data_IF_567467056165
#
_entry.id   IF_567467056165
#
_cell.length_a   1.000
_cell.length_b   1.000
_cell.length_c   1.000
_cell.angle_alpha   90.00
_cell.angle_beta   90.00
_cell.angle_gamma   90.00
#
_symmetry.space_group_name_H-M   'P 1'
#
loop_
_entity.id
_entity.type
_entity.pdbx_description
1 polymer ?
#
# COMPACT_ATOMS: atom_id res chain seq x y z
N UNK A 1 -4.87 -16.06 -15.74
CA UNK A 1 -3.21 -16.70 -15.00
C UNK A 1 -3.97 -17.09 -13.95
N UNK A 2 -3.70 -18.45 -12.89
CA UNK A 2 -3.98 -18.78 -12.20
C UNK A 2 -3.02 -18.09 -11.14
N UNK A 3 -2.91 -17.32 -9.90
CA UNK A 3 -2.54 -16.61 -9.01
C UNK A 3 -2.10 -17.76 -7.51
N UNK A 4 -3.23 -18.50 -7.48
CA UNK A 4 -3.33 -19.73 -6.49
C UNK A 4 -3.05 -19.24 -4.66
N UNK A 5 -4.39 -17.84 -4.88
CA UNK A 5 -4.80 -17.18 -3.66
C UNK A 5 -5.47 -17.79 -2.80
N UNK A 6 -6.11 -19.08 -2.97
CA UNK A 6 -7.16 -19.43 -2.55
C UNK A 6 -6.52 -20.17 -1.45
N UNK A 7 -7.52 -19.99 -0.09
CA UNK A 7 -7.39 -20.10 1.45
C UNK A 7 -5.68 -19.36 1.79
N UNK A 8 -5.62 -18.72 1.27
CA UNK A 8 -4.17 -17.29 1.74
C UNK A 8 -5.07 -16.59 2.64
N UNK A 9 -4.56 -15.90 3.80
CA UNK A 9 -4.96 -15.05 4.27
C UNK A 9 -4.37 -13.80 4.43
N UNK A 10 -5.00 -12.78 3.53
CA UNK A 10 -4.11 -11.28 3.30
C UNK A 10 -4.43 -10.29 4.53
N UNK A 11 -3.90 -9.70 5.17
CA UNK A 11 -3.87 -8.52 6.14
C UNK A 11 -3.86 -7.10 4.99
N UNK A 12 -4.42 -6.20 4.80
CA UNK A 12 -4.51 -4.88 4.10
C UNK A 12 -4.51 -3.96 5.02
N UNK A 13 -3.28 -3.12 5.24
CA UNK A 13 -3.45 -1.94 5.76
C UNK A 13 -4.07 -0.78 5.73
N UNK A 14 -5.10 0.03 6.23
CA UNK A 14 -5.36 1.37 5.46
C UNK A 14 -6.63 0.67 4.38
N UNK A 15 -7.03 -0.46 4.15
CA UNK A 15 -7.87 -0.59 3.69
C UNK A 15 -9.04 -0.36 3.54
N UNK A 16 -9.60 0.99 4.06
CA UNK A 16 -10.92 0.96 4.14
C UNK A 16 -11.61 1.76 3.16
N UNK A 17 -10.19 2.50 2.49
CA UNK A 17 -10.87 3.11 1.30
C UNK A 17 -9.30 3.14 0.13
N UNK A 18 -9.31 3.86 -1.18
CA UNK A 18 -8.64 4.30 -2.06
C UNK A 18 -7.37 3.03 -2.77
N UNK A 19 -6.15 3.15 -2.74
CA UNK A 19 -5.15 2.04 -2.97
C UNK A 19 -5.88 0.95 -2.36
N UNK A 20 -6.12 0.92 -0.90
CA UNK A 20 -6.05 -0.35 0.15
C UNK A 20 -7.31 -0.98 -0.66
N UNK A 21 -8.25 -0.34 -0.56
CA UNK A 21 -9.73 -1.16 -1.05
C UNK A 21 -9.15 -1.79 -2.56
N UNK A 22 -8.77 -1.31 -3.44
CA UNK A 22 -8.64 -1.79 -4.42
C UNK A 22 -7.45 -2.65 -4.57
N UNK A 23 -6.47 -2.96 -3.80
CA UNK A 23 -5.81 -4.32 -3.33
C UNK A 23 -6.11 -5.59 -2.48
N UNK A 24 -7.62 -4.73 -1.91
CA UNK A 24 -7.64 -6.13 -0.70
C UNK A 24 -8.89 -6.58 -2.10
N UNK A 25 -9.77 -5.83 -2.48
CA UNK A 25 -10.68 -6.22 -3.38
C UNK A 25 -9.99 -6.99 -4.30
N UNK A 26 -8.99 -6.62 -4.98
CA UNK A 26 -8.16 -7.71 -6.13
C UNK A 26 -7.52 -9.09 -5.10
N UNK A 27 -7.30 -9.07 -4.54
CA UNK A 27 -6.48 -10.16 -3.65
C UNK A 27 -7.56 -11.12 -3.02
N UNK A 28 -8.64 -10.71 -2.99
CA UNK A 28 -10.30 -11.53 -2.74
C UNK A 28 -10.78 -12.04 -3.80
N UNK A 29 -10.66 -11.50 -4.91
CA UNK A 29 -11.24 -11.59 -6.52
C UNK A 29 -10.05 -12.89 -6.79
N UNK A 30 -8.92 -13.07 -6.72
CA UNK A 30 -7.66 -14.15 -6.70
C UNK A 30 -8.02 -15.13 -5.66
N UNK A 31 -9.65 -15.31 -4.50
CA UNK A 31 -9.64 -16.29 -4.00
C UNK A 31 -9.13 -16.11 -2.65
N UNK A 32 -7.92 -15.51 -2.07
CA UNK A 32 -7.62 -14.45 -0.93
C UNK A 32 -8.90 -14.38 0.10
N UNK A 33 -8.90 -14.92 1.44
CA UNK A 33 -9.10 -14.30 2.49
C UNK A 33 -8.80 -13.18 2.84
N UNK A 34 -9.66 -12.09 2.92
CA UNK A 34 -8.91 -10.83 3.11
C UNK A 34 -9.30 -9.83 4.10
N UNK A 35 -8.92 -9.31 5.18
CA UNK A 35 -8.64 -8.57 6.32
C UNK A 35 -8.81 -7.25 6.13
N UNK A 36 -9.86 -6.19 5.55
CA UNK A 36 -9.94 -4.87 5.76
C UNK A 36 -9.84 -4.46 6.40
N UNK A 37 -8.55 -3.24 6.86
CA UNK A 37 -8.14 -2.58 8.29
C UNK A 37 -8.59 -1.38 8.34
N UNK A 38 -9.09 -0.67 9.03
CA UNK A 38 -9.42 0.47 9.43
C UNK A 38 -8.62 1.08 10.75
N UNK A 39 -8.55 2.37 11.18
CA UNK A 39 -8.15 2.42 12.68
C UNK A 39 -9.65 3.00 13.79
N UNK A 40 -10.52 3.52 12.99
CA UNK A 40 -12.11 3.76 14.05
C UNK A 40 -12.76 2.64 13.76
N UNK A 41 -13.81 2.77 14.56
CA UNK A 41 -15.38 1.96 14.72
C UNK A 41 -16.06 2.17 13.16
N UNK A 42 -16.52 0.91 12.32
CA UNK A 42 -17.26 1.16 11.39
C UNK A 42 -16.29 2.14 10.12
N UNK A 43 -14.98 2.38 9.91
CA UNK A 43 -14.39 3.30 8.94
C UNK A 43 -14.02 2.08 7.71
N UNK A 44 -14.21 0.70 8.20
CA UNK A 44 -14.41 -0.39 7.12
C UNK A 44 -15.22 -1.00 6.48
N UNK A 45 -16.43 -0.54 7.22
CA UNK A 45 -18.15 -1.10 6.61
C UNK A 45 -17.90 -1.09 5.41
N UNK A 46 -18.03 -0.21 4.45
CA UNK A 46 -18.66 0.25 3.74
C UNK A 46 -17.69 -0.55 2.40
N UNK A 47 -16.15 -0.85 2.54
CA UNK A 47 -15.42 -1.72 1.78
C UNK A 47 -15.64 -3.14 2.26
N UNK A 48 -16.26 -3.49 3.40
CA UNK A 48 -16.83 -4.82 3.76
C UNK A 48 -17.54 -5.19 3.21
N UNK A 49 -18.51 -4.31 2.91
CA UNK A 49 -20.22 -4.78 2.66
C UNK A 49 -20.11 -4.73 0.70
N UNK A 50 -19.09 -3.74 0.05
CA UNK A 50 -18.92 -3.81 -1.57
C UNK A 50 -17.91 -5.49 -1.76
N UNK A 51 -17.22 -5.94 -0.88
CA UNK A 51 -15.86 -6.91 -1.01
C UNK A 51 -17.08 -8.39 -0.78
N UNK A 52 -18.44 -8.13 0.14
CA UNK A 52 -19.06 -9.17 1.09
C UNK A 52 -19.92 -9.23 -0.47
N UNK A 53 -20.64 -7.98 -1.19
CA UNK A 53 -21.73 -8.33 -1.87
C UNK A 53 -21.12 -8.87 -3.72
N UNK A 54 -19.74 -8.86 -3.48
CA UNK A 54 -18.90 -9.96 -4.78
C UNK A 54 -18.57 -11.44 -4.14
N UNK A 55 -19.29 -11.45 -3.15
CA UNK A 55 -19.18 -13.17 -2.80
C UNK A 55 -17.21 -12.98 -1.98
N UNK A 56 -16.48 -12.20 -1.73
CA UNK A 56 -15.44 -12.44 -1.04
C UNK A 56 -15.16 -12.56 0.08
N UNK A 57 -14.31 -13.62 -0.02
CA UNK A 57 -14.21 -13.88 1.83
C UNK A 57 -13.77 -12.38 2.59
N UNK A 58 -14.57 -11.74 3.03
CA UNK A 58 -13.55 -10.71 4.06
C UNK A 58 -14.04 -10.79 5.40
N UNK A 59 -12.95 -9.88 6.43
CA UNK A 59 -13.30 -9.66 7.58
C UNK A 59 -12.65 -8.32 8.45
N UNK A 60 -13.54 -8.13 9.04
CA UNK A 60 -12.76 -6.42 9.47
C UNK A 60 -12.15 -6.72 10.69
N UNK A 61 -11.12 -5.66 10.70
CA UNK A 61 -9.73 -5.21 11.84
C UNK A 61 -10.31 -3.29 11.75
N UNK A 62 -10.67 -3.31 13.29
CA UNK A 62 -10.22 -1.52 13.19
C UNK A 62 -9.42 -1.64 14.82
N UNK A 63 -8.56 -1.16 14.37
CA UNK A 63 -7.83 -1.28 15.38
C UNK A 63 -6.92 -0.08 15.14
N UNK A 64 -6.25 0.69 16.01
CA UNK A 64 -4.89 1.78 15.83
C UNK A 64 -3.43 0.63 15.89
N UNK A 65 -3.02 -0.24 15.20
CA UNK A 65 -2.01 -1.15 15.52
C UNK A 65 -0.81 -0.45 16.15
N UNK A 66 -0.51 0.60 15.88
CA UNK A 66 0.53 0.88 16.58
C UNK A 66 0.48 1.13 18.46
N UNK A 67 -0.72 1.79 18.72
CA UNK A 67 -0.99 1.73 20.03
C UNK A 67 -1.00 0.05 20.65
N UNK A 68 -1.03 -0.78 20.28
CA UNK A 68 -0.94 -2.19 20.80
C UNK A 68 0.48 -2.82 21.10
N UNK A 69 0.47 -3.91 21.44
CA UNK A 69 1.45 -4.58 21.85
C UNK A 69 1.41 -5.95 20.77
N UNK A 70 2.61 -6.33 20.32
CA UNK A 70 2.80 -7.62 19.32
C UNK A 70 1.69 -8.95 20.15
N UNK A 71 1.49 -9.22 21.19
CA UNK A 71 0.62 -10.26 21.45
C UNK A 71 -0.69 -10.04 21.68
N UNK A 72 -1.17 -8.62 21.84
CA UNK A 72 -2.42 -8.26 21.59
C UNK A 72 -3.01 -8.20 20.20
N UNK A 73 -1.95 -7.64 19.40
CA UNK A 73 -2.13 -7.89 17.81
C UNK A 73 -2.02 -8.92 17.28
N UNK A 74 -0.93 -10.24 17.86
CA UNK A 74 -1.55 -11.79 17.71
C UNK A 74 -2.83 -12.41 17.88
N UNK A 75 -2.96 -11.76 19.07
CA UNK A 75 -4.60 -11.95 19.49
C UNK A 75 -5.67 -11.45 18.38
N UNK A 76 -5.57 -10.59 18.12
CA UNK A 76 -6.66 -9.92 17.14
C UNK A 76 -6.54 -10.65 15.56
N UNK A 77 -5.45 -11.77 14.99
CA UNK A 77 -4.92 -12.04 13.86
C UNK A 77 -5.04 -13.55 13.87
N UNK A 78 -5.83 -14.12 12.24
CA UNK A 78 -5.61 -15.47 12.39
C UNK A 78 -4.24 -15.37 11.39
N UNK A 79 -3.78 -17.08 11.56
CA UNK A 79 -2.72 -16.98 11.12
C UNK A 79 -2.53 -15.75 9.29
N UNK A 80 -1.72 -14.84 9.52
CA UNK A 80 -1.44 -14.24 7.95
C UNK A 80 -0.52 -14.80 7.18
N UNK A 81 -0.96 -15.06 6.10
CA UNK A 81 -0.29 -15.43 4.63
C UNK A 81 0.75 -14.56 4.30
N UNK A 82 -0.18 -13.51 3.52
CA UNK A 82 0.17 -12.16 2.88
C UNK A 82 -0.14 -10.79 3.85
N UNK A 83 1.06 -9.79 4.21
CA UNK A 83 1.04 -8.53 4.60
C UNK A 83 1.37 -7.88 3.61
N UNK A 84 0.33 -6.66 3.57
CA UNK A 84 0.39 -5.23 2.65
C UNK A 84 0.31 -4.17 3.40
N UNK A 85 1.75 -3.64 4.05
CA UNK A 85 1.80 -2.55 4.50
C UNK A 85 1.60 -1.16 4.03
N UNK A 86 0.10 -1.05 3.46
CA UNK A 86 -0.13 0.01 2.12
C UNK A 86 -0.53 0.92 3.40
N UNK A 87 -1.14 1.07 4.79
CA UNK A 87 -1.06 2.46 5.29
C UNK A 87 0.09 3.80 5.40
N UNK A 88 -0.40 4.59 4.86
CA UNK A 88 0.55 5.89 4.81
C UNK A 88 -0.12 6.85 4.19
N UNK A 89 -0.04 8.27 4.91
CA UNK A 89 -0.75 9.22 4.25
C UNK A 89 0.28 10.55 4.68
N UNK A 90 0.98 11.23 3.55
CA UNK A 90 1.50 12.07 3.65
C UNK A 90 1.16 13.50 4.42
N UNK A 91 0.93 13.56 5.35
CA UNK A 91 1.01 14.76 6.49
C UNK A 91 1.29 16.03 6.07
N UNK A 92 1.37 17.03 6.54
CA UNK A 92 2.18 18.28 6.76
C UNK A 92 3.56 17.98 7.86
N UNK A 93 4.80 17.98 7.31
CA UNK A 93 5.88 17.77 7.78
C UNK A 93 6.41 19.44 7.73
N UNK A 94 7.49 20.06 8.38
CA UNK A 94 7.50 21.10 8.88
C UNK A 94 9.29 20.82 9.29
N UNK A 95 10.06 22.27 8.51
CA UNK A 95 11.63 21.94 9.18
C UNK A 95 12.16 22.62 10.79
N UNK A 96 10.52 23.04 11.31
CA UNK A 96 10.53 23.95 12.66
C UNK A 96 10.22 22.80 13.75
N UNK A 97 9.56 21.85 13.61
CA UNK A 97 9.23 21.10 14.47
C UNK A 97 9.52 19.21 13.94
N UNK A 98 10.11 18.74 15.28
CA UNK A 98 10.45 16.92 15.20
C UNK A 98 8.86 16.68 15.33
N UNK A 99 8.05 16.94 15.81
CA UNK A 99 6.66 15.91 16.24
C UNK A 99 6.20 15.55 14.46
N UNK A 100 6.07 16.40 13.92
CA UNK A 100 5.18 15.60 12.59
C UNK A 100 6.16 14.66 12.05
N UNK A 101 7.50 15.01 12.13
CA UNK A 101 8.30 13.43 11.41
C UNK A 101 8.20 12.81 12.11
N UNK A 102 7.94 12.55 13.79
CA UNK A 102 8.28 11.19 14.42
C UNK A 102 6.67 10.72 14.43
N UNK A 103 5.49 11.40 13.86
CA UNK A 103 3.86 10.44 13.49
C UNK A 103 4.45 10.18 12.22
N UNK A 104 5.04 10.93 11.14
CA UNK A 104 5.19 10.00 9.99
C UNK A 104 6.07 8.71 9.89
N UNK A 105 7.41 8.55 10.36
CA UNK A 105 8.01 7.82 10.93
C UNK A 105 6.81 6.27 11.65
N UNK A 106 6.30 6.47 12.56
CA UNK A 106 5.38 6.01 12.97
C UNK A 106 4.37 5.04 11.85
N UNK A 107 3.93 5.66 11.49
CA UNK A 107 2.84 5.63 10.47
C UNK A 107 3.06 5.00 8.94
N UNK A 108 4.38 5.33 9.01
CA UNK A 108 5.11 4.63 7.61
C UNK A 108 5.98 4.11 7.46
N UNK A 109 6.41 3.86 8.47
CA UNK A 109 7.99 2.90 8.74
C UNK A 109 7.17 1.74 10.13
N UNK A 110 6.96 2.40 11.17
CA UNK A 110 7.29 1.49 12.62
C UNK A 110 6.34 0.60 12.30
N UNK A 111 5.07 1.01 12.18
CA UNK A 111 3.83 -0.02 12.13
C UNK A 111 4.18 -0.93 10.81
N UNK A 112 4.59 -0.79 10.03
CA UNK A 112 4.48 -1.67 8.65
C UNK A 112 6.00 -2.91 9.42
N UNK A 113 7.18 -2.66 10.43
CA UNK A 113 7.91 -3.27 10.83
C UNK A 113 7.27 -3.72 11.88
N UNK A 114 6.43 -3.68 13.01
CA UNK A 114 5.85 -4.05 13.58
C UNK A 114 4.96 -5.06 13.34
N UNK A 115 4.18 -5.12 12.47
CA UNK A 115 2.91 -5.91 11.39
C UNK A 115 3.93 -6.96 11.43
N UNK A 116 5.01 -6.59 10.67
CA UNK A 116 6.19 -7.66 10.09
C UNK A 116 6.82 -8.44 11.11
N UNK A 117 7.44 -8.23 12.20
CA UNK A 117 7.82 -8.79 13.60
C UNK A 117 6.35 -10.00 14.23
N UNK A 118 5.47 -9.23 13.67
CA UNK A 118 3.95 -10.15 14.52
C UNK A 118 4.07 -11.40 13.66
N UNK A 119 4.03 -11.28 12.42
CA UNK A 119 3.67 -12.50 11.11
C UNK A 119 5.13 -13.03 11.03
N UNK A 120 6.05 -13.04 10.70
CA UNK A 120 7.18 -13.35 10.38
C UNK A 120 7.15 -14.94 10.89
N UNK A 121 7.21 -15.12 11.73
CA UNK A 121 7.22 -16.11 12.56
C UNK A 121 6.32 -17.58 12.45
N UNK A 122 5.02 -17.18 12.52
CA UNK A 122 4.23 -18.06 11.68
C UNK A 122 3.99 -18.35 10.21
N UNK A 123 4.78 -17.46 9.17
CA UNK A 123 5.13 -17.51 8.37
C UNK A 123 6.41 -18.24 8.31
N UNK A 124 7.13 -18.24 8.70
CA UNK A 124 8.45 -19.67 8.51
C UNK A 124 8.11 -20.72 8.96
N UNK A 125 7.30 -20.67 10.16
CA UNK A 125 6.76 -22.32 10.53
C UNK A 125 6.49 -22.71 9.24
N UNK A 126 5.50 -22.10 8.84
CA UNK A 126 4.40 -23.05 7.12
C UNK A 126 5.28 -22.74 6.25
N UNK A 127 6.70 -22.21 5.95
CA UNK A 127 7.67 -22.04 5.03
C UNK A 127 7.08 -21.13 3.67
N UNK A 128 6.07 -20.44 3.99
CA UNK A 128 5.48 -19.58 3.03
C UNK A 128 4.87 -18.58 3.46
N UNK A 129 5.53 -16.92 2.84
CA UNK A 129 4.97 -15.86 3.31
C UNK A 129 5.23 -14.38 2.30
N UNK A 130 4.29 -13.69 2.39
CA UNK A 130 4.50 -12.66 1.22
C UNK A 130 4.49 -11.53 2.05
N UNK A 131 5.30 -10.10 2.23
CA UNK A 131 4.89 -9.22 2.87
C UNK A 131 5.74 -7.84 1.90
N UNK A 132 4.58 -7.06 1.70
CA UNK A 132 4.51 -6.28 0.54
C UNK A 132 4.83 -4.85 1.05
N UNK A 133 5.29 -3.89 0.97
CA UNK A 133 5.46 -2.22 1.73
C UNK A 133 5.10 -1.07 0.32
N UNK A 134 4.26 -0.59 0.83
CA UNK A 134 3.74 0.72 -0.14
C UNK A 134 4.81 1.74 0.00
N UNK A 135 5.62 1.81 -0.71
CA UNK A 135 5.93 3.18 -0.73
C UNK A 135 5.43 4.87 -1.91
N UNK A 136 6.74 5.62 -2.35
CA UNK A 136 6.47 6.47 -3.58
C UNK A 136 7.54 6.42 -4.49
N UNK A 137 6.97 7.18 -5.54
CA UNK A 137 7.86 7.29 -6.31
C UNK A 137 8.63 8.63 -6.16
N UNK A 138 7.74 9.63 -5.23
CA UNK A 138 7.67 11.04 -4.78
C UNK A 138 9.60 10.69 -4.11
N UNK A 139 10.09 9.90 -3.36
CA UNK A 139 11.22 9.86 -2.95
C UNK A 139 12.23 10.44 -4.13
N UNK A 140 12.09 10.00 -5.00
CA UNK A 140 13.45 10.36 -6.35
C UNK A 140 13.37 11.84 -6.23
N UNK A 141 12.06 12.79 -6.33
CA UNK A 141 11.99 14.23 -6.50
C UNK A 141 11.09 14.76 -5.56
N UNK A 142 11.48 14.78 -4.21
CA UNK A 142 10.93 15.14 -3.36
C UNK A 142 10.25 16.37 -2.68
N UNK A 143 8.65 16.69 -2.33
CA UNK A 143 7.92 18.19 -2.51
C UNK A 143 8.50 18.43 -1.02
N UNK A 144 7.95 19.78 -1.14
CA UNK A 144 8.70 20.65 0.11
C UNK A 144 7.71 20.65 1.23
N UNK A 145 6.52 20.16 0.62
CA UNK A 145 5.65 20.28 1.90
C UNK A 145 4.85 19.36 3.08
N UNK A 146 5.70 17.96 2.38
CA UNK A 146 5.96 16.78 3.39
C UNK A 146 7.15 16.33 3.42
N UNK A 147 8.26 16.31 4.04
CA UNK A 147 9.64 16.16 4.05
C UNK A 147 9.58 14.96 4.76
N UNK A 148 9.15 15.00 5.94
CA UNK A 148 9.04 14.04 6.81
C UNK A 148 9.01 12.46 6.54
N UNK A 149 7.09 12.76 5.12
CA UNK A 149 6.65 11.62 4.47
C UNK A 149 7.55 10.73 3.41
N UNK A 150 8.47 11.92 2.96
CA UNK A 150 9.40 11.28 2.07
C UNK A 150 10.78 10.85 2.66
N UNK A 151 11.22 11.49 3.59
CA UNK A 151 12.21 10.84 4.76
C UNK A 151 11.65 9.43 4.90
N UNK A 152 11.03 9.33 5.26
CA UNK A 152 9.88 8.16 6.06
C UNK A 152 10.01 7.11 4.94
N UNK A 153 9.63 7.58 3.86
CA UNK A 153 9.49 6.47 3.02
C UNK A 153 10.41 5.49 1.92
N UNK A 154 11.55 6.83 2.21
CA UNK A 154 12.84 6.42 1.50
C UNK A 154 13.54 5.34 2.25
N UNK A 155 12.88 5.05 3.77
CA UNK A 155 13.84 4.72 4.66
C UNK A 155 13.47 2.99 4.60
N UNK A 156 12.27 2.98 4.12
CA UNK A 156 11.39 1.53 3.20
C UNK A 156 12.73 0.87 2.75
N UNK A 157 13.26 1.16 1.54
CA UNK A 157 14.48 0.75 0.79
C UNK A 157 15.06 -0.27 1.49
N UNK A 158 16.38 0.56 2.06
CA UNK A 158 16.89 -0.61 3.23
C UNK A 158 16.20 -1.43 4.36
N UNK A 159 15.17 -0.96 4.84
CA UNK A 159 14.64 -2.00 5.69
C UNK A 159 14.14 -3.38 4.88
N UNK A 160 13.44 -3.17 3.66
CA UNK A 160 13.24 -4.57 2.17
C UNK A 160 13.89 -5.04 2.58
N UNK A 161 15.06 -4.99 2.35
CA UNK A 161 16.11 -5.18 1.62
C UNK A 161 17.18 -5.86 3.15
N UNK A 162 17.07 -5.70 3.84
CA UNK A 162 17.66 -6.02 5.15
C UNK A 162 16.96 -7.31 5.48
N UNK A 163 15.01 -6.87 5.76
CA UNK A 163 14.08 -8.08 5.91
C UNK A 163 14.34 -9.31 5.05
N UNK A 164 14.16 -8.83 4.02
CA UNK A 164 14.05 -9.97 3.13
C UNK A 164 15.52 -10.81 3.29
N UNK A 165 17.15 -10.59 3.51
CA UNK A 165 18.04 -11.14 3.82
C UNK A 165 18.01 -11.83 4.86
N UNK A 166 17.19 -11.18 6.04
CA UNK A 166 16.68 -12.15 7.40
C UNK A 166 15.83 -13.43 7.20
N UNK A 167 15.30 -13.10 6.11
CA UNK A 167 14.00 -13.98 5.86
C UNK A 167 14.55 -15.37 4.80
N UNK A 168 16.15 -15.24 4.75
CA UNK A 168 16.78 -16.51 4.32
C UNK A 168 15.86 -17.58 3.62
N UNK A 169 15.70 -17.98 2.88
CA UNK A 169 15.55 -19.87 2.86
C UNK A 169 14.18 -20.18 3.59
N UNK A 170 13.37 -19.18 3.69
CA UNK A 170 12.32 -19.51 4.63
C UNK A 170 11.35 -19.44 3.73
N UNK A 171 11.03 -19.22 2.78
CA UNK A 171 9.95 -19.31 1.67
C UNK A 171 9.49 -17.86 1.79
N UNK A 172 9.58 -17.00 2.42
CA UNK A 172 8.63 -15.50 2.49
C UNK A 172 9.96 -14.52 1.69
N UNK A 173 8.93 -13.71 0.93
CA UNK A 173 9.53 -12.80 0.10
C UNK A 173 9.10 -11.50 0.78
N UNK A 174 10.04 -10.35 0.73
CA UNK A 174 9.66 -9.07 1.22
C UNK A 174 10.31 -8.12 -0.07
N UNK A 175 9.13 -7.22 -0.42
CA UNK A 175 9.14 -6.62 -1.85
C UNK A 175 8.63 -5.54 -1.11
N UNK A 176 9.28 -3.87 -1.84
CA UNK A 176 8.92 -2.53 -2.00
C UNK A 176 8.48 -2.36 -3.38
N UNK A 177 7.06 -1.62 -3.53
CA UNK A 177 6.36 -1.35 -4.52
C UNK A 177 6.27 0.68 -4.43
N UNK A 178 7.08 1.60 -5.11
CA UNK A 178 7.12 2.83 -5.36
C UNK A 178 5.94 3.05 -6.45
N UNK A 179 4.70 3.27 -5.79
CA UNK A 179 3.73 4.14 -7.43
C UNK A 179 4.05 5.52 -7.48
N UNK A 180 3.32 5.78 -8.62
CA UNK A 180 3.19 7.09 -9.01
C UNK A 180 2.23 7.63 -8.70
N UNK A 181 1.48 8.31 -9.26
CA UNK A 181 0.43 9.45 -8.67
C UNK A 181 -1.00 8.01 -8.82
N UNK A 182 -1.63 7.76 -7.67
CA UNK A 182 -2.82 6.60 -7.90
C UNK A 182 -4.46 7.25 -7.93
N UNK A 183 -4.97 7.41 -8.95
CA UNK A 183 -6.23 8.08 -9.48
C UNK A 183 -7.58 7.51 -8.26
N UNK A 184 -7.39 7.33 -6.99
CA UNK A 184 -7.98 7.75 -5.73
C UNK A 184 -9.35 8.38 -5.93
N UNK A 185 -10.28 8.36 -5.49
CA UNK A 185 -11.67 9.31 -5.31
C UNK A 185 -10.41 10.86 -4.74
N UNK A 186 -10.22 10.52 -3.87
CA UNK A 186 -9.56 12.03 -3.08
C UNK A 186 -8.72 12.30 -4.49
N UNK A 187 -7.93 11.64 -4.71
CA UNK A 187 -6.70 12.44 -5.93
C UNK A 187 -7.13 12.94 -7.29
N UNK A 188 -8.80 12.61 -7.62
CA UNK A 188 -9.57 12.65 -8.87
C UNK A 188 -10.20 13.61 -8.20
N UNK A 189 -10.76 14.57 -7.12
CA UNK A 189 -11.29 15.38 -7.01
C UNK A 189 -10.33 16.45 -6.52
N UNK A 190 -9.04 16.03 -6.07
CA UNK A 190 -7.69 16.85 -5.99
C UNK A 190 -7.61 17.95 -7.27
N UNK A 191 -7.44 16.81 -8.86
CA UNK A 191 -6.64 17.27 -9.52
C UNK A 191 -8.30 18.19 -10.65
N UNK A 192 -9.18 17.79 -10.23
CA UNK A 192 -10.52 18.35 -10.86
C UNK A 192 -10.75 19.60 -10.50
N UNK A 193 -9.95 19.88 -8.83
CA UNK A 193 -10.29 21.48 -8.33
C UNK A 193 -9.07 22.16 -8.78
N UNK A 194 -7.84 21.55 -8.94
CA UNK A 194 -6.32 22.15 -9.39
C UNK A 194 -7.02 22.31 -11.26
N UNK A 195 -7.35 21.68 -12.17
CA UNK A 195 -7.93 22.10 -13.84
C UNK A 195 -8.65 23.09 -13.09
N UNK A 196 -9.79 23.15 -12.49
CA UNK A 196 -11.21 24.00 -12.70
C UNK A 196 -10.24 25.43 -12.20
N UNK A 197 -8.77 25.54 -10.90
CA UNK A 197 -8.01 26.93 -11.13
C UNK A 197 -7.55 27.65 -11.95
N UNK A 198 -6.81 26.15 -13.37
CA UNK A 198 -5.90 26.66 -14.38
C UNK A 198 -7.44 27.19 -15.00
N UNK A 199 -8.71 27.76 -15.54
CA UNK A 199 -9.53 27.05 -16.20
C UNK A 199 -10.05 26.20 -16.86
N UNK A 200 -9.17 24.91 -16.67
CA UNK A 200 -9.57 23.42 -17.17
C UNK A 200 -11.30 23.09 -17.25
N UNK A 201 -12.06 23.70 -17.55
CA UNK A 201 -13.25 22.61 -17.77
C UNK A 201 -13.58 21.47 -18.67
N UNK A 202 -13.18 20.82 -18.25
CA UNK A 202 -12.95 19.19 -19.00
C UNK A 202 -13.38 18.20 -18.35
N UNK A 203 -13.86 16.76 -18.85
CA UNK A 203 -13.95 15.74 -18.41
C UNK A 203 -12.60 14.91 -17.72
N UNK A 204 -12.84 13.82 -17.12
CA UNK A 204 -12.20 12.81 -16.80
C UNK A 204 -10.85 12.50 -17.58
N UNK A 205 -10.68 12.27 -18.67
CA UNK A 205 -9.99 11.88 -19.70
C UNK A 205 -9.01 13.01 -20.13
N UNK A 206 -9.33 14.50 -20.35
CA UNK A 206 -9.10 15.48 -20.57
C UNK A 206 -7.65 16.29 -19.44
N UNK A 207 -8.78 15.96 -18.13
CA UNK A 207 -8.01 16.15 -16.61
C UNK A 207 -6.71 15.45 -16.70
N UNK A 208 -7.05 13.78 -16.50
CA UNK A 208 -5.64 13.20 -16.57
C UNK A 208 -4.56 13.10 -17.32
N UNK A 209 -5.27 13.61 -18.66
CA UNK A 209 -4.24 14.05 -20.18
C UNK A 209 -3.35 15.10 -19.49
N UNK A 210 -3.65 16.45 -19.23
CA UNK A 210 -3.19 17.75 -18.45
C UNK A 210 -2.20 17.03 -16.77
N UNK A 211 -3.00 16.05 -16.32
CA UNK A 211 -2.33 15.91 -14.87
C UNK A 211 -0.84 15.05 -15.40
N UNK A 212 -0.98 14.32 -16.42
CA UNK A 212 0.07 13.43 -16.80
C UNK A 212 1.61 13.86 -17.77
N UNK A 213 0.78 15.31 -17.95
CA UNK A 213 1.77 16.45 -19.16
C UNK A 213 2.18 16.82 -18.32
N UNK A 214 1.78 18.43 -17.38
CA UNK A 214 1.88 19.07 -16.70
C UNK A 214 2.09 18.97 -15.29
N UNK A 215 1.34 18.32 -14.54
CA UNK A 215 1.41 18.53 -13.21
C UNK A 215 2.00 17.32 -12.43
N UNK A 216 2.10 15.96 -13.18
CA UNK A 216 3.09 15.01 -12.72
C UNK A 216 3.36 14.09 -13.71
N UNK A 217 3.93 14.68 -14.43
CA UNK A 217 4.22 13.92 -15.86
C UNK A 217 4.89 12.52 -15.40
N UNK A 218 4.51 11.88 -16.47
CA UNK A 218 4.89 10.67 -16.71
C UNK A 218 4.62 9.54 -18.39
N UNK A 219 5.44 8.47 -18.98
CA UNK A 219 5.81 8.19 -19.93
C UNK A 219 4.51 7.43 -20.69
N UNK A 220 3.44 7.30 -19.67
CA UNK A 220 2.44 6.55 -20.21
C UNK A 220 1.76 7.22 -20.07
N UNK A 221 1.45 8.89 -20.01
CA UNK A 221 0.13 9.59 -20.36
C UNK A 221 -1.43 9.12 -19.59
N UNK A 222 -0.95 7.99 -18.14
CA UNK A 222 -1.95 7.82 -17.93
C UNK A 222 -1.56 7.39 -16.07
N UNK A 223 -2.48 7.94 -14.92
CA UNK A 223 -2.41 7.69 -13.66
C UNK A 223 -2.64 6.18 -13.26
N UNK A 224 -2.25 5.51 -12.48
CA UNK A 224 -2.33 4.08 -11.68
C UNK A 224 -3.68 4.43 -11.42
N UNK A 225 -4.58 3.39 -11.09
CA UNK A 225 -6.01 2.96 -10.23
C UNK A 225 -5.61 2.57 -9.21
N UNK A 226 -6.42 2.13 -8.27
CA UNK A 226 -6.11 1.41 -7.54
C UNK A 226 -6.26 0.14 -7.34
N UNK A 227 -7.22 -0.38 -8.79
CA UNK A 227 -6.95 -1.95 -9.63
C UNK A 227 -6.14 -2.25 -10.54
N UNK A 228 -4.96 -1.12 -10.96
CA UNK A 228 -4.25 -1.28 -11.77
C UNK A 228 -2.84 -1.77 -10.30
N UNK A 229 -2.83 -1.25 -9.14
CA UNK A 229 -1.81 -1.43 -8.07
C UNK A 229 -2.57 -2.77 -7.86
N UNK A 230 -3.66 -2.83 -7.54
CA UNK A 230 -4.31 -4.49 -7.09
C UNK A 230 -3.49 -5.38 -8.09
N UNK A 231 -3.82 -4.87 -8.78
CA UNK A 231 -3.34 -6.71 -10.25
C UNK A 231 -1.82 -6.63 -9.96
N UNK A 232 -1.36 -5.58 -9.96
CA UNK A 232 0.56 -5.57 -9.41
C UNK A 232 0.81 -6.42 -8.03
N UNK A 233 0.08 -6.19 -6.75
CA UNK A 233 0.31 -6.47 -5.84
C UNK A 233 -0.32 -7.82 -6.05
N UNK A 234 -1.04 -8.33 -6.37
CA UNK A 234 -1.73 -9.36 -6.67
C UNK A 234 -0.91 -10.81 -7.45
N UNK A 235 0.10 -10.22 -8.45
CA UNK A 235 1.08 -10.88 -9.03
C UNK A 235 2.19 -10.79 -7.93
N UNK A 236 2.71 -10.17 -7.42
CA UNK A 236 3.89 -9.89 -6.27
C UNK A 236 3.65 -10.92 -5.31
N UNK A 237 2.77 -11.18 -4.58
CA UNK A 237 2.21 -12.01 -3.74
C UNK A 237 1.96 -13.17 -3.71
N UNK A 238 1.55 -13.80 -5.68
CA UNK A 238 1.55 -15.32 -6.17
C UNK A 238 2.89 -15.78 -5.85
N UNK A 239 2.72 -17.26 -6.36
CA UNK A 239 3.79 -18.77 -6.15
C UNK A 239 4.68 -17.70 -7.82
N UNK A 240 3.91 -17.06 -8.78
CA UNK A 240 4.18 -16.74 -9.97
C UNK A 240 5.82 -15.88 -10.01
N UNK A 241 5.77 -14.92 -8.84
CA UNK A 241 6.91 -13.97 -8.42
C UNK A 241 8.08 -14.24 -7.23
N UNK A 242 8.07 -15.64 -7.07
CA UNK A 242 8.91 -16.14 -5.68
C UNK A 242 10.12 -15.77 -6.04
N UNK A 243 10.64 -15.80 -7.60
CA UNK A 243 12.27 -14.57 -7.55
C UNK A 243 11.97 -13.96 -7.37
N UNK A 244 11.39 -12.67 -7.28
CA UNK A 244 11.20 -11.47 -6.61
C UNK A 244 11.24 -10.86 -5.29
N UNK A 245 12.42 -10.87 -4.86
CA UNK A 245 12.45 -10.86 -3.04
C UNK A 245 13.73 -10.00 -2.89
N UNK A 246 13.20 -8.75 -2.36
CA UNK A 246 14.24 -7.91 -1.64
C UNK A 246 14.41 -6.51 -3.15
N UNK A 247 13.45 -6.11 -3.95
CA UNK A 247 13.48 -5.52 -5.23
C UNK A 247 12.37 -4.55 -4.59
N UNK A 248 12.74 -3.53 -5.31
CA UNK A 248 12.00 -2.04 -5.29
C UNK A 248 11.50 -1.93 -6.81
N UNK A 249 10.40 -2.15 -6.29
CA UNK A 249 9.53 -1.69 -7.72
C UNK A 249 8.63 -0.68 -8.15
N UNK A 250 8.96 0.03 -8.84
CA UNK A 250 8.80 1.83 -9.63
C UNK A 250 7.54 1.02 -10.19
N UNK A 251 5.97 1.49 -9.81
CA UNK A 251 4.92 1.47 -10.76
C UNK A 251 4.31 3.03 -10.64
N UNK A 252 4.95 3.62 -11.32
CA UNK A 252 4.74 5.11 -11.96
C UNK A 252 4.54 5.68 -13.55
N UNK A 253 4.19 4.78 -14.47
CA UNK A 253 4.12 5.30 -15.73
C UNK A 253 5.75 5.26 -16.08
N UNK A 254 6.78 5.52 -15.96
CA UNK A 254 8.13 5.74 -16.02
C UNK A 254 7.81 7.61 -15.82
N UNK A 255 7.60 8.16 -14.62
CA UNK A 255 7.79 9.53 -14.18
C UNK A 255 8.91 9.29 -13.42
N UNK A 256 9.50 8.32 -13.12
CA UNK A 256 11.20 9.02 -12.97
C UNK A 256 11.66 9.73 -14.13
N UNK A 257 11.80 9.62 -14.99
CA UNK A 257 12.21 9.71 -16.31
C UNK A 257 11.71 11.02 -17.43
N UNK A 258 9.98 10.97 -17.26
CA UNK A 258 9.69 11.92 -17.81
C UNK A 258 9.97 13.75 -17.47
#
# INVERSE_FOLDING_TARGET
MNLNLDGKVALVTGSYRGTGAGIAERLGAEGAHVIVHGFLEDETQVVFEQLANKEINVTRLEANLLDLDHDEIKSLLPPIDILINNYGTPRRSSWESTESWIEEWEHNVLMGVKLSQVVIGGMSDRGWGRILFMGTIGIENPGTHSPGYYGSKAALVPIVKSLARELNQTGITVNLINPGMIATAEVKEMLQKSARKKGIEADWFEIERWATSEFMPNLTGRLSTPESIGDIVAFLVSDLAFQINGAIIPVDGGAKYA
#
